data_IF_197371412910
#
_entry.id   IF_197371412910
#
_cell.length_a   1.000
_cell.length_b   1.000
_cell.length_c   1.000
_cell.angle_alpha   90.00
_cell.angle_beta   90.00
_cell.angle_gamma   90.00
#
_symmetry.space_group_name_H-M   'P 1'
#
loop_
_entity.id
_entity.type
_entity.pdbx_description
1 polymer ?
#
# COMPACT_ATOMS: atom_id res chain seq x y z
N UNK A 1 -21.99 39.58 -31.44
CA UNK A 1 -21.53 39.12 -30.66
C UNK A 1 -20.40 38.31 -30.49
N UNK A 2 -19.89 37.93 -29.01
CA UNK A 2 -18.64 36.67 -29.05
C UNK A 2 -17.14 37.45 -28.64
N UNK A 3 -17.00 38.34 -29.09
CA UNK A 3 -15.79 38.91 -27.96
C UNK A 3 -15.16 38.56 -26.75
N UNK A 4 -16.23 38.79 -26.12
CA UNK A 4 -16.10 37.89 -24.38
C UNK A 4 -16.38 37.07 -23.98
N UNK A 5 -17.02 36.26 -25.31
CA UNK A 5 -16.94 34.56 -24.84
C UNK A 5 -15.00 34.37 -25.16
N UNK A 6 -14.85 34.47 -26.23
CA UNK A 6 -13.11 34.05 -26.63
C UNK A 6 -12.52 34.34 -25.34
N UNK A 7 -12.22 35.52 -25.11
CA UNK A 7 -11.63 36.06 -23.97
C UNK A 7 -12.11 35.01 -22.55
N UNK A 8 -13.00 34.85 -22.34
CA UNK A 8 -13.19 33.70 -21.19
C UNK A 8 -12.94 32.63 -21.50
N UNK A 9 -13.18 32.16 -22.49
CA UNK A 9 -12.76 30.61 -22.70
C UNK A 9 -10.64 30.59 -22.82
N UNK A 10 -10.37 31.76 -23.24
CA UNK A 10 -8.79 31.92 -23.25
C UNK A 10 -8.11 32.08 -21.88
N UNK A 11 -9.26 32.76 -20.58
CA UNK A 11 -8.66 32.21 -19.68
C UNK A 11 -8.94 31.68 -18.97
N UNK A 12 -9.72 30.83 -19.19
CA UNK A 12 -10.21 29.21 -18.25
C UNK A 12 -9.31 28.45 -18.96
N UNK A 13 -8.60 28.74 -20.29
CA UNK A 13 -7.70 27.79 -20.72
C UNK A 13 -6.38 27.75 -19.98
N UNK A 14 -6.06 29.17 -20.10
CA UNK A 14 -4.98 29.44 -19.43
C UNK A 14 -4.62 28.94 -17.57
N UNK A 15 -5.80 28.98 -16.93
CA UNK A 15 -5.82 28.53 -15.68
C UNK A 15 -5.70 26.88 -15.85
N UNK A 16 -6.78 26.43 -16.57
CA UNK A 16 -6.42 25.12 -16.68
C UNK A 16 -5.08 23.94 -16.77
N UNK A 17 -4.31 24.88 -17.70
CA UNK A 17 -2.79 24.74 -17.95
C UNK A 17 -2.42 24.67 -17.02
N UNK A 18 -2.50 26.43 -16.32
CA UNK A 18 -1.41 25.94 -15.01
C UNK A 18 -1.78 25.48 -13.78
N UNK A 19 -3.07 24.50 -13.49
CA UNK A 19 -3.44 23.22 -12.72
C UNK A 19 -2.66 22.81 -13.34
N UNK A 20 -2.93 22.02 -14.26
CA UNK A 20 -2.60 20.81 -14.90
C UNK A 20 -0.82 20.98 -14.68
N UNK A 21 0.29 21.93 -15.16
CA UNK A 21 1.09 21.93 -14.92
C UNK A 21 1.94 22.13 -13.65
N UNK A 22 1.27 22.61 -12.26
CA UNK A 22 1.24 22.59 -11.00
C UNK A 22 1.10 21.02 -10.40
N UNK A 23 -0.19 19.93 -10.77
CA UNK A 23 -0.34 18.61 -11.05
C UNK A 23 1.19 17.99 -11.12
N UNK A 24 1.44 18.48 -12.52
CA UNK A 24 2.83 17.61 -13.07
C UNK A 24 4.29 17.83 -11.95
N UNK A 25 4.41 19.28 -11.32
CA UNK A 25 5.19 19.63 -10.86
C UNK A 25 5.05 18.78 -9.19
N UNK A 26 3.95 18.89 -8.90
CA UNK A 26 3.69 18.65 -7.60
C UNK A 26 3.95 16.80 -7.64
N UNK A 27 3.91 16.39 -8.24
CA UNK A 27 4.05 14.72 -8.72
C UNK A 27 5.26 14.07 -8.58
N UNK A 28 5.99 15.14 -10.12
CA UNK A 28 7.43 15.47 -9.98
C UNK A 28 8.28 15.00 -8.34
N UNK A 29 8.01 16.49 -7.30
CA UNK A 29 8.66 16.62 -6.99
C UNK A 29 8.11 15.65 -5.66
N UNK A 30 6.81 14.81 -5.92
CA UNK A 30 6.83 13.67 -4.95
C UNK A 30 7.33 12.43 -5.19
N UNK A 31 7.50 11.96 -6.66
CA UNK A 31 8.32 11.33 -6.70
C UNK A 31 10.06 11.44 -6.40
N UNK A 32 10.61 12.58 -6.67
CA UNK A 32 11.84 12.53 -6.25
C UNK A 32 12.33 12.87 -4.87
N UNK A 33 11.29 13.07 -3.84
CA UNK A 33 11.55 12.57 -2.63
C UNK A 33 11.21 11.02 -2.58
N UNK A 34 10.14 10.93 -2.72
CA UNK A 34 10.26 9.04 -3.06
C UNK A 34 11.73 8.29 -3.06
N UNK A 35 12.20 8.88 -4.23
CA UNK A 35 13.86 8.35 -4.73
C UNK A 35 14.44 8.77 -3.39
N UNK A 36 14.87 10.21 -3.22
CA UNK A 36 15.80 10.23 -1.87
C UNK A 36 15.60 9.75 -0.96
N UNK A 37 13.91 9.49 -0.30
CA UNK A 37 14.04 8.63 1.03
C UNK A 37 14.38 6.90 0.55
N UNK A 38 14.23 6.61 -0.85
CA UNK A 38 14.87 5.20 -0.89
C UNK A 38 16.16 5.57 -0.61
N UNK A 39 17.35 6.30 -1.85
CA UNK A 39 18.81 6.03 -1.56
C UNK A 39 18.96 6.02 -0.48
N UNK A 40 18.30 7.18 0.45
CA UNK A 40 18.79 7.37 1.79
C UNK A 40 18.53 5.93 2.71
N UNK A 41 16.95 5.27 2.40
CA UNK A 41 17.13 4.67 3.11
C UNK A 41 18.26 3.34 2.95
N UNK A 42 18.80 3.13 1.38
CA UNK A 42 19.82 2.17 1.19
C UNK A 42 21.09 1.99 1.89
N UNK A 43 21.24 4.00 2.12
CA UNK A 43 22.97 4.11 2.24
C UNK A 43 22.76 3.86 3.79
N UNK A 44 21.84 4.54 4.67
CA UNK A 44 21.67 3.89 5.83
C UNK A 44 21.74 1.95 6.29
N UNK A 45 20.90 1.84 5.46
CA UNK A 45 20.92 0.40 5.26
C UNK A 45 22.54 -0.31 5.30
N UNK A 46 23.46 0.11 4.28
CA UNK A 46 24.74 0.00 4.24
C UNK A 46 25.95 0.27 5.25
N UNK A 47 25.21 1.20 5.81
CA UNK A 47 26.52 1.71 6.94
C UNK A 47 26.18 1.53 8.06
N UNK A 48 24.48 1.09 8.60
CA UNK A 48 24.57 0.37 9.27
C UNK A 48 25.16 -1.49 9.33
N UNK A 49 24.90 -1.85 8.16
CA UNK A 49 25.25 -3.57 8.33
C UNK A 49 26.70 -3.12 8.67
N UNK A 50 27.52 -2.52 7.65
CA UNK A 50 29.21 -2.26 8.21
C UNK A 50 29.51 -1.89 9.55
N UNK A 51 29.02 -1.00 10.22
CA UNK A 51 28.93 -1.10 11.98
C UNK A 51 28.37 -2.21 12.80
N UNK A 52 27.46 -3.23 12.19
CA UNK A 52 27.28 -4.09 12.93
C UNK A 52 28.47 -5.45 12.74
N UNK A 53 28.70 -5.32 10.97
CA UNK A 53 29.97 -6.35 10.85
C UNK A 53 31.43 -5.87 11.75
N UNK A 54 32.03 -4.89 11.30
CA UNK A 54 32.55 -4.22 12.42
C UNK A 54 32.88 -3.82 14.17
N UNK A 55 31.30 -4.50 14.27
CA UNK A 55 31.22 -4.64 15.72
C UNK A 55 31.31 -6.02 15.87
N UNK A 56 30.90 -6.66 15.05
CA UNK A 56 31.01 -8.19 15.49
C UNK A 56 32.19 -8.40 15.66
N UNK A 57 33.23 -7.94 14.64
CA UNK A 57 34.75 -8.36 14.85
C UNK A 57 35.63 -8.07 15.87
N UNK A 58 35.36 -6.90 16.14
CA UNK A 58 35.84 -6.45 17.31
C UNK A 58 35.09 -7.20 18.66
N UNK A 59 34.07 -7.82 18.75
CA UNK A 59 33.77 -8.65 19.44
C UNK A 59 34.16 -10.23 19.24
N UNK A 60 34.41 -10.76 18.43
CA UNK A 60 35.31 -12.10 18.46
C UNK A 60 36.64 -11.33 18.40
N UNK A 61 37.03 -10.81 18.56
CA UNK A 61 38.57 -10.26 18.81
C UNK A 61 38.76 -10.13 20.64
N UNK A 62 37.65 -9.83 21.00
CA UNK A 62 37.60 -9.42 22.45
C UNK A 62 37.08 -10.49 23.21
N UNK A 63 35.95 -11.35 23.08
CA UNK A 63 35.64 -12.12 23.37
C UNK A 63 36.29 -13.73 23.55
N UNK A 64 36.36 -14.77 24.34
CA UNK A 64 37.43 -15.88 24.14
C UNK A 64 36.40 -17.09 24.15
N UNK A 65 36.68 -18.35 23.96
CA UNK A 65 35.32 -19.41 24.13
C UNK A 65 34.52 -19.35 24.18
N UNK A 66 33.37 -19.75 24.33
CA UNK A 66 31.69 -19.94 23.65
C UNK A 66 31.17 -18.59 22.95
N UNK A 67 31.74 -17.35 23.79
CA UNK A 67 31.48 -15.89 23.13
C UNK A 67 32.19 -15.76 22.07
N UNK A 68 32.89 -16.08 21.62
CA UNK A 68 34.27 -16.21 20.61
C UNK A 68 33.24 -16.31 19.56
N UNK A 69 32.81 -17.80 19.78
CA UNK A 69 32.35 -18.47 18.90
C UNK A 69 30.65 -18.07 17.90
N UNK A 70 29.94 -17.37 19.30
CA UNK A 70 28.53 -16.82 18.99
C UNK A 70 29.38 -15.31 18.25
N UNK A 71 30.21 -14.62 18.35
CA UNK A 71 30.40 -13.60 17.78
C UNK A 71 30.82 -14.16 15.94
N UNK A 72 31.45 -15.11 16.15
CA UNK A 72 31.93 -15.44 14.89
C UNK A 72 30.86 -15.69 13.89
N UNK A 73 30.09 -16.84 14.66
CA UNK A 73 29.01 -17.48 13.74
C UNK A 73 28.00 -16.01 13.11
N UNK A 74 27.82 -15.12 14.20
CA UNK A 74 26.82 -13.90 14.11
C UNK A 74 27.59 -13.21 12.84
N UNK A 75 29.47 -13.24 12.77
CA UNK A 75 30.06 -12.16 11.33
C UNK A 75 29.71 -13.04 10.69
N UNK A 76 29.62 -14.11 10.50
CA UNK A 76 29.69 -15.04 9.31
C UNK A 76 28.13 -15.16 8.74
N UNK A 77 26.95 -15.10 9.58
CA UNK A 77 25.68 -15.17 9.10
C UNK A 77 25.65 -13.62 8.71
N UNK A 78 25.95 -12.36 9.02
CA UNK A 78 26.18 -10.89 8.70
C UNK A 78 26.64 -10.78 7.23
N UNK A 79 27.84 -11.04 6.68
CA UNK A 79 28.63 -12.03 5.93
C UNK A 79 28.04 -12.45 4.56
N UNK A 80 27.51 -13.58 5.11
CA UNK A 80 26.62 -14.18 4.22
C UNK A 80 25.16 -14.04 4.23
N UNK A 81 24.87 -12.68 4.58
CA UNK A 81 23.20 -12.09 4.26
C UNK A 81 23.87 -11.13 3.08
N UNK A 82 24.99 -10.85 2.97
CA UNK A 82 25.33 -10.25 1.62
C UNK A 82 24.40 -8.61 1.21
N UNK A 83 24.30 -8.38 2.28
CA UNK A 83 22.95 -7.13 2.48
C UNK A 83 21.90 -7.20 1.80
N UNK A 84 21.66 -8.55 2.16
CA UNK A 84 19.67 -9.01 1.61
C UNK A 84 19.31 -9.04 2.91
N UNK A 85 17.83 -8.04 2.87
CA UNK A 85 16.85 -7.08 3.83
C UNK A 85 16.45 -7.99 4.90
N UNK A 86 16.88 -7.13 6.30
CA UNK A 86 15.87 -7.44 7.18
C UNK A 86 14.77 -6.43 6.25
N UNK A 87 13.21 -7.29 6.01
CA UNK A 87 12.25 -6.04 5.71
C UNK A 87 12.34 -4.64 6.22
N UNK A 88 12.68 -3.76 5.63
CA UNK A 88 12.71 -2.15 5.51
C UNK A 88 11.03 -1.39 5.87
N UNK A 89 11.05 -0.37 6.20
CA UNK A 89 9.94 0.55 6.20
C UNK A 89 8.60 0.43 4.89
N UNK A 90 10.17 0.17 3.94
CA UNK A 90 9.32 0.80 2.40
C UNK A 90 8.81 -0.77 2.13
N UNK A 91 9.06 -1.80 1.91
CA UNK A 91 8.91 -2.91 2.00
C UNK A 91 7.80 -3.68 2.92
N UNK A 92 7.26 -2.59 3.71
CA UNK A 92 6.50 -3.06 4.45
C UNK A 92 4.83 -2.21 3.89
N UNK A 93 5.31 -1.22 3.41
CA UNK A 93 4.99 -0.19 2.51
C UNK A 93 4.24 -0.91 1.17
N UNK A 94 5.08 -1.46 0.31
CA UNK A 94 4.71 -1.68 -1.48
C UNK A 94 4.06 -2.65 -0.40
N UNK A 95 4.24 -3.67 0.20
CA UNK A 95 2.75 -5.14 1.15
C UNK A 95 1.73 -4.19 1.16
N UNK A 96 1.95 -3.54 1.91
CA UNK A 96 0.39 -3.09 2.24
C UNK A 96 -0.24 -2.08 0.97
N UNK A 97 0.57 -1.71 0.09
CA UNK A 97 0.08 -0.97 -1.02
C UNK A 97 -0.78 -2.05 -2.38
N UNK A 98 0.08 -3.47 -2.43
CA UNK A 98 -0.16 -4.19 -3.04
C UNK A 98 -1.38 -5.28 -2.49
N UNK A 99 -1.37 -5.54 -0.88
CA UNK A 99 -2.62 -6.19 -0.44
C UNK A 99 -4.09 -5.36 -0.30
N UNK A 100 -3.95 -3.70 -0.51
CA UNK A 100 -4.95 -3.09 -0.74
C UNK A 100 -5.24 -2.68 -2.15
N UNK A 101 -4.44 -2.94 -3.47
CA UNK A 101 -4.89 -3.03 -4.25
C UNK A 101 -5.87 -4.56 -4.48
N UNK A 102 -4.95 -5.87 -4.05
CA UNK A 102 -6.07 -6.67 -4.60
C UNK A 102 -7.07 -6.83 -3.37
N UNK A 103 -7.25 -6.63 -2.06
CA UNK A 103 -8.63 -6.49 -1.90
C UNK A 103 -9.54 -4.87 -2.54
N UNK A 104 -9.30 -4.40 -2.96
CA UNK A 104 -9.81 -3.30 -3.78
C UNK A 104 -11.15 -4.29 -5.17
N UNK A 105 -9.76 -5.17 -6.11
CA UNK A 105 -10.38 -5.30 -7.31
C UNK A 105 -11.03 -6.79 -6.73
N UNK A 106 -11.02 -7.50 -5.42
CA UNK A 106 -11.55 -8.52 -4.87
C UNK A 106 -13.04 -7.89 -4.91
N UNK A 107 -13.31 -6.49 -4.23
CA UNK A 107 -14.67 -6.52 -3.83
C UNK A 107 -14.80 -5.68 -5.22
N UNK A 108 -14.21 -5.47 -6.12
CA UNK A 108 -14.63 -4.92 -7.54
C UNK A 108 -15.41 -6.24 -8.00
N UNK A 109 -14.79 -7.44 -8.16
CA UNK A 109 -15.10 -8.30 -8.55
C UNK A 109 -16.21 -9.12 -8.27
N UNK A 110 -16.14 -9.18 -6.42
CA UNK A 110 -17.81 -9.78 -5.83
C UNK A 110 -18.99 -8.47 -6.31
N UNK A 111 -18.91 -7.29 -6.32
CA UNK A 111 -20.07 -6.53 -6.85
C UNK A 111 -20.07 -6.94 -8.37
N UNK A 112 -19.16 -7.05 -9.78
CA UNK A 112 -19.76 -7.51 -10.79
C UNK A 112 -20.69 -8.66 -10.59
N UNK A 113 -19.96 -9.71 -9.89
CA UNK A 113 -20.98 -10.80 -9.24
C UNK A 113 -22.24 -10.70 -9.20
N UNK A 114 -22.42 -9.60 -7.92
CA UNK A 114 -23.56 -9.36 -7.23
C UNK A 114 -24.63 -9.17 -8.46
N UNK A 115 -24.14 -7.87 -9.02
CA UNK A 115 -24.72 -6.93 -10.11
C UNK A 115 -25.32 -8.37 -11.54
N UNK A 116 -23.99 -9.20 -11.43
CA UNK A 116 -25.04 -10.30 -12.74
C UNK A 116 -26.05 -11.10 -11.95
N UNK A 117 -25.81 -11.33 -10.89
CA UNK A 117 -26.99 -11.92 -10.09
C UNK A 117 -28.43 -11.58 -9.98
N UNK A 118 -27.96 -10.35 -9.94
CA UNK A 118 -29.14 -9.32 -9.59
C UNK A 118 -30.11 -8.69 -10.79
N UNK A 119 -29.19 -9.10 -12.12
CA UNK A 119 -29.62 -9.01 -13.77
C UNK A 119 -30.27 -10.39 -13.48
N UNK A 120 -30.07 -11.54 -13.38
CA UNK A 120 -30.63 -12.98 -13.62
C UNK A 120 -31.45 -13.14 -12.57
N UNK A 121 -32.17 -12.30 -11.41
CA UNK A 121 -33.18 -12.51 -10.53
C UNK A 121 -34.14 -11.32 -11.12
N UNK A 122 -33.95 -10.46 -12.03
CA UNK A 122 -35.10 -9.26 -12.13
C UNK A 122 -35.86 -10.06 -13.54
N UNK A 123 -35.11 -11.30 -14.20
CA UNK A 123 -36.00 -12.20 -14.94
C UNK A 123 -37.30 -13.33 -14.60
N UNK A 124 -37.31 -13.47 -13.56
CA UNK A 124 -38.01 -14.47 -12.77
C UNK A 124 -39.00 -13.78 -11.93
N UNK A 125 -40.14 -14.14 -12.37
CA UNK A 125 -41.49 -14.00 -11.90
C UNK A 125 -41.67 -14.03 -10.00
N UNK A 126 -41.59 -13.03 -9.71
CA UNK A 126 -41.42 -13.04 -8.66
C UNK A 126 -43.26 -13.65 -7.51
N UNK A 127 -42.46 -14.61 -7.17
CA UNK A 127 -44.54 -15.21 -6.51
C UNK A 127 -44.57 -14.20 -5.11
N UNK A 128 -45.60 -13.57 -5.24
CA UNK A 128 -46.34 -13.04 -4.07
C UNK A 128 -46.03 -13.47 -2.84
N UNK A 129 -45.30 -12.62 -1.60
CA UNK A 129 -45.28 -13.36 -0.35
C UNK A 129 -46.61 -13.70 0.80
N UNK A 130 -46.78 -14.98 0.27
CA UNK A 130 -48.02 -15.06 1.05
C UNK A 130 -47.79 -14.93 3.02
N UNK A 131 -48.46 -13.63 3.07
CA UNK A 131 -48.41 -13.27 4.72
C UNK A 131 -49.26 -13.79 5.48
N UNK A 132 -48.56 -14.58 6.08
CA UNK A 132 -49.19 -15.67 7.22
C UNK A 132 -50.38 -14.74 8.32
N UNK A 133 -52.02 -15.32 8.68
CA UNK A 133 -52.25 -14.13 9.37
C UNK A 133 -51.54 -14.19 10.91
N UNK A 134 -51.60 -13.14 11.64
CA UNK A 134 -50.98 -12.96 13.00
C UNK A 134 -52.30 -13.41 13.70
N UNK A 135 -52.11 -14.80 14.58
CA UNK A 135 -53.05 -15.29 15.20
C UNK A 135 -52.78 -14.73 17.11
N UNK A 136 -53.02 -13.90 17.77
CA UNK A 136 -52.93 -13.86 18.95
C UNK A 136 -52.63 -14.69 20.46
N UNK A 137 -51.67 -15.71 20.44
CA UNK A 137 -52.14 -16.68 21.62
C UNK A 137 -52.31 -15.67 22.74
N UNK A 138 -53.59 -15.80 23.54
CA UNK A 138 -53.41 -15.07 24.99
C UNK A 138 -53.48 -16.59 25.85
N UNK A 139 -52.21 -16.42 26.37
CA UNK A 139 -51.84 -17.15 27.36
C UNK A 139 -52.73 -16.68 28.76
N UNK A 140 -53.64 -17.18 29.07
CA UNK A 140 -54.10 -16.97 30.62
C UNK A 140 -53.40 -17.29 31.69
N UNK A 141 -53.03 -16.50 32.48
CA UNK A 141 -52.59 -16.53 33.58
C UNK A 141 -53.06 -17.13 34.75
#
# INVERSE_FOLDING_TARGET
MNFWQSFKDELESKRQRKKDDQEIMDKARFDAEVQRKIIYEEEVRKYTLKLAIDGAKRQAAENSGMKKHQAENRLRNLEKSGGQPAQGFLSKLSEYTTRNMAKTEERKQRQAEKMKNVQGMKNQPVQPLQRKPFSPTFTKL
#
